data_IF_345668798360
#
_entry.id   IF_345668798360
#
_cell.length_a   1.000
_cell.length_b   1.000
_cell.length_c   1.000
_cell.angle_alpha   90.00
_cell.angle_beta   90.00
_cell.angle_gamma   90.00
#
_symmetry.space_group_name_H-M   'P 1'
#
loop_
_entity.id
_entity.type
_entity.pdbx_description
1 polymer ?
#
# COMPACT_ATOMS: atom_id res chain seq x y z
N UNK A 1 26.46 76.98 -45.84
CA UNK A 1 27.17 77.71 -45.74
C UNK A 1 27.99 78.11 -44.16
N UNK A 2 28.91 77.36 -43.63
CA UNK A 2 29.28 77.91 -41.82
C UNK A 2 28.70 77.50 -41.28
N UNK A 3 28.41 76.28 -39.66
CA UNK A 3 30.17 75.79 -39.58
C UNK A 3 29.83 74.80 -38.61
N UNK A 4 29.81 73.26 -38.45
CA UNK A 4 31.01 72.69 -37.64
C UNK A 4 30.66 72.52 -36.20
N UNK A 5 30.60 71.43 -35.92
CA UNK A 5 31.16 70.08 -34.91
C UNK A 5 31.41 70.39 -33.50
N UNK A 6 30.76 68.95 -32.64
CA UNK A 6 31.42 68.63 -31.95
C UNK A 6 31.11 68.75 -30.02
N UNK A 7 30.36 67.90 -29.45
CA UNK A 7 31.15 66.87 -28.72
C UNK A 7 30.94 67.48 -27.01
N UNK A 8 29.99 66.30 -26.45
CA UNK A 8 30.65 65.64 -24.93
C UNK A 8 29.60 66.19 -23.78
N UNK A 9 29.19 65.10 -23.15
CA UNK A 9 29.29 64.92 -21.69
C UNK A 9 27.91 65.54 -20.64
N UNK A 10 26.97 65.11 -20.40
CA UNK A 10 26.99 64.60 -19.20
C UNK A 10 26.32 65.80 -17.98
N UNK A 11 25.23 65.23 -17.95
CA UNK A 11 24.64 64.83 -16.25
C UNK A 11 23.52 66.26 -16.30
N UNK A 12 22.39 66.05 -16.16
CA UNK A 12 21.08 67.18 -15.21
C UNK A 12 20.65 66.46 -15.90
N UNK A 13 19.11 66.01 -15.06
CA UNK A 13 17.76 66.17 -15.71
C UNK A 13 16.85 64.65 -15.84
N UNK A 14 16.88 64.09 -14.38
CA UNK A 14 15.41 63.23 -14.54
C UNK A 14 15.32 63.07 -12.89
N UNK A 15 14.57 64.43 -12.66
CA UNK A 15 14.09 64.14 -11.04
C UNK A 15 12.44 64.44 -11.40
N UNK A 16 11.55 63.16 -12.00
CA UNK A 16 10.24 63.17 -11.94
C UNK A 16 10.40 61.84 -11.87
N UNK A 17 9.34 61.47 -11.41
CA UNK A 17 9.13 59.84 -10.91
C UNK A 17 9.61 59.38 -10.24
N UNK A 18 9.57 59.73 -8.52
CA UNK A 18 9.44 58.80 -7.20
C UNK A 18 7.98 58.56 -7.20
N UNK A 19 7.44 57.70 -7.78
CA UNK A 19 6.13 57.20 -7.38
C UNK A 19 6.65 56.62 -5.88
N UNK A 20 5.42 56.86 -4.91
CA UNK A 20 5.55 56.06 -3.38
C UNK A 20 4.63 54.85 -3.57
N UNK A 21 5.33 53.77 -4.20
CA UNK A 21 4.73 52.78 -4.07
C UNK A 21 4.57 52.27 -2.55
N UNK A 22 3.61 52.48 -2.75
CA UNK A 22 2.62 51.63 -1.61
C UNK A 22 3.30 50.38 -1.56
N UNK A 23 4.02 49.61 -0.71
CA UNK A 23 4.33 48.97 -0.46
C UNK A 23 3.32 47.64 0.26
N UNK A 24 2.50 47.11 -1.07
CA UNK A 24 2.12 45.77 -0.64
C UNK A 24 2.90 44.81 -0.33
N UNK A 25 2.86 44.61 1.08
CA UNK A 25 3.81 43.65 2.09
C UNK A 25 3.21 42.03 1.03
N UNK A 26 4.36 41.79 0.70
CA UNK A 26 3.89 40.35 -0.25
C UNK A 26 2.98 39.43 1.08
N UNK A 27 2.34 38.68 1.29
CA UNK A 27 1.96 37.59 1.53
C UNK A 27 2.81 37.04 2.64
N UNK A 28 2.88 36.78 3.93
CA UNK A 28 3.54 36.11 4.67
C UNK A 28 3.97 35.00 4.17
N UNK A 29 5.42 34.57 3.88
CA UNK A 29 5.92 33.52 2.70
C UNK A 29 5.26 32.38 3.57
N UNK A 30 4.82 31.25 2.65
CA UNK A 30 4.32 30.29 2.97
C UNK A 30 6.16 29.48 3.62
N UNK A 31 6.09 29.46 4.58
CA UNK A 31 7.51 28.89 5.45
C UNK A 31 7.28 27.57 4.77
N UNK A 32 7.92 27.03 4.10
CA UNK A 32 7.54 25.52 4.03
C UNK A 32 9.17 24.90 4.95
N UNK A 33 8.94 25.01 5.95
CA UNK A 33 9.41 23.77 6.99
C UNK A 33 8.74 22.32 6.50
N UNK A 34 9.62 21.58 6.66
CA UNK A 34 9.55 20.17 6.30
C UNK A 34 8.46 20.26 7.97
N UNK A 35 7.14 20.39 7.96
CA UNK A 35 6.12 20.03 8.83
C UNK A 35 6.12 18.31 8.99
N UNK A 36 6.96 18.28 10.97
CA UNK A 36 7.04 16.58 11.12
C UNK A 36 5.44 16.18 11.22
N UNK A 37 5.00 15.00 10.03
CA UNK A 37 3.76 14.85 10.02
C UNK A 37 3.51 13.63 11.35
N UNK A 38 3.44 14.12 12.34
CA UNK A 38 3.63 12.91 13.66
C UNK A 38 2.53 11.92 12.77
N UNK A 39 2.59 10.38 13.07
CA UNK A 39 1.28 9.52 12.64
C UNK A 39 0.38 9.65 13.64
N UNK A 40 0.77 10.16 14.92
CA UNK A 40 -0.35 10.35 15.84
C UNK A 40 -1.31 11.94 15.94
N UNK A 41 -0.77 12.34 14.78
CA UNK A 41 -1.66 13.91 15.01
C UNK A 41 -3.01 13.43 15.00
N UNK A 42 -3.99 12.55 14.01
CA UNK A 42 -5.01 12.27 14.41
C UNK A 42 -5.41 12.02 15.56
N UNK A 43 -4.68 11.85 16.43
CA UNK A 43 -5.29 11.13 17.80
C UNK A 43 -5.24 11.78 18.72
N UNK A 44 -5.19 13.08 18.26
CA UNK A 44 -5.49 14.58 19.78
C UNK A 44 -6.16 14.31 20.47
N UNK A 45 -7.50 14.25 18.83
CA UNK A 45 -8.78 14.94 19.75
C UNK A 45 -9.80 13.85 20.26
N UNK A 46 -9.03 12.71 20.95
CA UNK A 46 -9.54 11.64 21.02
C UNK A 46 -10.03 11.75 22.45
N UNK A 47 -11.47 11.42 23.07
CA UNK A 47 -11.93 11.08 24.03
C UNK A 47 -11.96 9.78 24.67
N UNK A 48 -11.76 9.83 26.25
CA UNK A 48 -11.24 8.65 26.72
C UNK A 48 -11.79 7.36 26.97
N UNK A 49 -13.33 8.09 26.52
CA UNK A 49 -14.10 6.81 25.93
C UNK A 49 -13.97 6.19 24.74
N UNK A 50 -13.07 6.94 23.66
CA UNK A 50 -12.95 6.54 22.43
C UNK A 50 -11.49 5.91 21.87
N UNK A 51 -10.71 6.05 23.10
CA UNK A 51 -9.11 5.13 23.66
C UNK A 51 -9.70 3.63 23.87
N UNK A 52 -10.58 3.92 24.41
CA UNK A 52 -11.43 2.35 25.02
C UNK A 52 -11.78 1.29 23.93
N UNK A 53 -12.33 2.11 22.93
CA UNK A 53 -12.95 1.58 22.03
C UNK A 53 -11.95 1.37 20.87
N UNK A 54 -10.77 2.23 20.62
CA UNK A 54 -9.78 1.63 19.73
C UNK A 54 -8.77 0.76 20.67
N UNK A 55 -8.58 0.51 21.90
CA UNK A 55 -7.86 -0.60 22.50
C UNK A 55 -8.68 -2.03 21.88
N UNK A 56 -9.73 -1.79 22.21
CA UNK A 56 -10.58 -3.25 21.96
C UNK A 56 -10.40 -3.51 20.57
N UNK A 57 -10.62 -2.34 19.35
CA UNK A 57 -10.18 -2.65 18.03
C UNK A 57 -9.15 -3.08 17.45
N UNK A 58 -8.03 -2.31 18.32
CA UNK A 58 -6.85 -3.17 18.09
C UNK A 58 -6.55 -4.74 18.30
N UNK A 59 -7.10 -5.25 19.68
CA UNK A 59 -6.81 -6.65 20.08
C UNK A 59 -7.30 -7.16 19.07
N UNK A 60 -8.83 -7.32 18.97
CA UNK A 60 -9.24 -7.23 18.45
C UNK A 60 -8.66 -7.92 16.65
N UNK A 61 -8.42 -6.77 16.48
CA UNK A 61 -7.89 -6.75 14.49
C UNK A 61 -6.10 -7.33 14.78
N UNK A 62 -5.61 -7.33 16.05
CA UNK A 62 -4.47 -8.36 16.37
C UNK A 62 -5.33 -9.74 16.41
N UNK A 63 -5.92 -10.19 16.50
CA UNK A 63 -6.58 -11.17 16.91
C UNK A 63 -7.13 -12.01 15.63
N UNK A 64 -7.67 -11.45 14.74
CA UNK A 64 -8.00 -11.09 13.42
C UNK A 64 -6.94 -11.82 12.55
N UNK A 65 -5.64 -11.00 12.76
CA UNK A 65 -4.56 -11.72 11.55
C UNK A 65 -3.71 -12.71 12.09
N UNK A 66 -3.88 -13.14 13.94
CA UNK A 66 -3.20 -14.19 14.49
C UNK A 66 -4.40 -15.93 13.70
N UNK A 67 -5.39 -15.46 13.56
CA UNK A 67 -6.09 -16.52 13.17
C UNK A 67 -5.72 -17.09 11.30
N UNK A 68 -4.85 -16.54 10.83
CA UNK A 68 -4.22 -17.14 9.64
C UNK A 68 -3.05 -17.80 9.64
N UNK A 69 -2.13 -17.68 10.71
CA UNK A 69 -1.08 -18.83 10.99
C UNK A 69 -1.60 -19.45 11.75
N UNK A 70 -2.30 -19.34 12.94
CA UNK A 70 -3.08 -20.62 13.44
C UNK A 70 -3.92 -21.09 12.59
N UNK A 71 -4.49 -21.23 11.54
CA UNK A 71 -5.42 -21.94 10.31
C UNK A 71 -4.57 -22.62 10.14
N UNK A 72 -2.91 -22.23 9.43
CA UNK A 72 -1.92 -22.82 8.76
C UNK A 72 -1.48 -23.88 9.51
N UNK A 73 -1.20 -23.63 10.87
CA UNK A 73 -0.46 -24.87 12.07
C UNK A 73 -1.61 -25.57 12.24
N UNK A 74 -2.94 -25.53 12.09
CA UNK A 74 -3.73 -26.55 12.59
C UNK A 74 -3.69 -26.75 11.05
N UNK A 75 -3.77 -26.62 10.24
CA UNK A 75 -4.19 -27.14 8.91
C UNK A 75 -2.61 -28.28 8.68
N UNK A 76 -1.27 -28.03 9.13
CA UNK A 76 -0.55 -28.61 9.27
C UNK A 76 -0.35 -30.08 10.19
N UNK A 77 -0.44 -30.06 11.44
CA UNK A 77 -1.21 -30.90 12.02
C UNK A 77 -1.98 -31.71 11.55
N UNK A 78 -2.96 -31.43 10.95
CA UNK A 78 -4.28 -32.56 10.12
C UNK A 78 -3.35 -32.89 9.06
N UNK A 79 -2.49 -32.58 8.31
CA UNK A 79 -1.63 -33.24 7.05
C UNK A 79 -0.56 -34.01 8.14
N UNK A 80 -0.34 -33.43 9.18
CA UNK A 80 0.71 -35.18 9.58
C UNK A 80 0.18 -36.05 10.25
N UNK A 81 -1.22 -35.53 10.56
CA UNK A 81 -2.36 -36.46 11.30
C UNK A 81 -2.58 -37.61 10.04
N UNK A 82 -3.20 -36.61 8.78
CA UNK A 82 -3.43 -37.71 7.79
C UNK A 82 -2.91 -38.79 6.87
N UNK A 83 -1.29 -38.69 7.81
CA UNK A 83 -0.53 -39.84 7.23
C UNK A 83 0.01 -40.95 7.92
N UNK A 84 -0.79 -40.58 9.53
CA UNK A 84 -0.49 -41.69 10.78
C UNK A 84 -1.81 -42.39 11.18
N UNK A 85 -3.39 -41.17 11.15
CA UNK A 85 -4.04 -41.60 11.73
C UNK A 85 -5.21 -40.78 11.09
N UNK A 86 -6.43 -41.81 11.04
CA UNK A 86 -7.89 -41.26 9.91
C UNK A 86 -8.80 -40.54 10.81
N UNK A 87 -8.66 -40.68 12.00
CA UNK A 87 -9.30 -39.35 12.51
C UNK A 87 -9.11 -38.03 12.85
N UNK A 88 -9.95 -37.34 12.07
CA UNK A 88 -9.67 -35.99 11.48
C UNK A 88 -10.57 -35.16 12.27
N UNK A 89 -11.95 -35.38 12.83
CA UNK A 89 -12.94 -34.89 13.40
C UNK A 89 -12.79 -33.58 14.59
N UNK A 90 -11.27 -34.25 15.60
CA UNK A 90 -11.07 -33.22 16.47
C UNK A 90 -10.42 -31.78 15.53
N UNK A 91 -9.18 -32.09 14.63
CA UNK A 91 -8.68 -30.82 13.91
C UNK A 91 -10.00 -30.01 13.21
N UNK A 92 -11.13 -31.16 12.13
CA UNK A 92 -12.26 -30.13 11.18
C UNK A 92 -13.01 -28.90 12.87
N UNK A 93 -13.26 -30.02 14.18
CA UNK A 93 -13.35 -29.08 14.80
C UNK A 93 -13.09 -27.62 15.69
N UNK A 94 -11.44 -27.80 15.79
CA UNK A 94 -10.68 -26.78 15.91
C UNK A 94 -10.76 -25.69 14.64
N UNK A 95 -10.38 -25.89 13.33
CA UNK A 95 -10.80 -25.18 12.38
C UNK A 95 -12.38 -24.57 12.43
N UNK A 96 -13.32 -25.38 12.57
CA UNK A 96 -14.51 -24.85 12.60
C UNK A 96 -14.52 -23.51 13.62
N UNK A 97 -13.99 -23.70 14.66
CA UNK A 97 -14.20 -23.27 16.19
C UNK A 97 -13.31 -21.80 15.79
N UNK A 98 -11.73 -21.55 14.90
CA UNK A 98 -11.04 -20.40 14.85
C UNK A 98 -11.91 -20.11 13.88
N UNK A 99 -13.02 -20.60 12.57
CA UNK A 99 -13.14 -19.69 11.62
C UNK A 99 -14.31 -18.75 12.27
N UNK A 100 -15.09 -19.19 13.35
CA UNK A 100 -16.01 -18.41 13.79
C UNK A 100 -15.82 -17.75 14.94
N UNK A 101 -14.21 -17.91 15.19
CA UNK A 101 -13.47 -16.77 16.48
C UNK A 101 -13.16 -15.50 15.30
N UNK A 102 -12.58 -15.90 14.13
CA UNK A 102 -11.97 -15.21 13.27
C UNK A 102 -12.72 -14.08 12.67
N UNK A 103 -13.91 -14.28 12.25
CA UNK A 103 -15.16 -13.95 11.98
C UNK A 103 -15.46 -12.74 13.04
N UNK A 104 -16.05 -13.38 14.03
CA UNK A 104 -16.44 -12.15 15.67
C UNK A 104 -15.15 -11.54 15.45
N UNK A 105 -13.95 -11.76 15.54
CA UNK A 105 -12.58 -11.20 15.58
C UNK A 105 -12.35 -9.69 14.32
N UNK A 106 -12.59 -10.20 13.48
CA UNK A 106 -12.78 -9.70 11.93
C UNK A 106 -14.32 -8.63 12.54
N UNK A 107 -15.31 -8.84 12.55
CA UNK A 107 -16.04 -8.01 12.51
C UNK A 107 -16.12 -6.99 13.62
N UNK A 108 -15.67 -7.07 15.39
CA UNK A 108 -15.41 -6.62 15.80
C UNK A 108 -14.43 -5.12 15.56
N UNK A 109 -13.43 -5.42 15.04
CA UNK A 109 -12.22 -5.09 14.69
C UNK A 109 -12.67 -3.99 13.71
N UNK A 110 -13.59 -4.01 12.62
CA UNK A 110 -13.83 -3.66 11.61
C UNK A 110 -14.76 -2.57 12.05
N UNK A 111 -15.84 -2.78 12.58
CA UNK A 111 -17.11 -1.88 13.20
C UNK A 111 -16.65 -1.00 14.44
N UNK A 112 -15.50 -1.16 15.44
CA UNK A 112 -14.95 -0.39 15.89
C UNK A 112 -14.06 0.71 15.52
N UNK A 113 -12.96 0.41 14.62
CA UNK A 113 -12.31 1.22 13.08
C UNK A 113 -13.22 2.11 12.59
N UNK A 114 -14.39 2.09 11.98
CA UNK A 114 -15.23 2.83 11.62
C UNK A 114 -16.25 3.32 11.83
N UNK A 115 -16.68 3.11 13.65
CA UNK A 115 -17.35 3.76 14.34
C UNK A 115 -16.51 5.15 14.99
N UNK A 116 -14.87 4.43 15.10
CA UNK A 116 -14.36 5.50 15.53
C UNK A 116 -13.82 6.92 14.15
N UNK A 117 -13.80 6.00 13.16
CA UNK A 117 -13.38 6.90 12.17
C UNK A 117 -14.76 7.97 11.62
N UNK A 118 -16.31 7.30 11.96
CA UNK A 118 -17.27 8.59 11.72
C UNK A 118 -16.86 9.35 12.69
N UNK A 119 -16.93 9.25 14.23
CA UNK A 119 -17.07 10.02 14.92
C UNK A 119 -16.15 11.43 14.98
N UNK A 120 -14.86 10.52 14.41
CA UNK A 120 -13.71 11.29 14.54
C UNK A 120 -13.13 12.75 13.52
N UNK A 121 -14.49 11.95 12.14
CA UNK A 121 -14.52 12.92 10.41
C UNK A 121 -15.62 13.76 11.81
N UNK A 122 -16.81 13.18 11.89
CA UNK A 122 -17.75 14.51 12.51
C UNK A 122 -17.38 15.86 13.30
N UNK A 123 -16.59 15.41 14.28
CA UNK A 123 -15.68 16.01 15.22
C UNK A 123 -15.15 17.08 14.38
N UNK A 124 -14.32 16.58 13.42
CA UNK A 124 -12.97 17.92 12.63
C UNK A 124 -13.99 18.19 11.76
N UNK A 125 -14.64 17.71 11.09
CA UNK A 125 -15.72 18.59 9.97
C UNK A 125 -16.29 19.88 10.75
N UNK A 126 -16.97 19.68 12.51
CA UNK A 126 -17.70 20.60 12.74
C UNK A 126 -16.49 21.00 13.43
N UNK A 127 -15.26 21.46 13.84
CA UNK A 127 -14.04 22.09 14.62
C UNK A 127 -14.01 22.96 12.94
N UNK A 128 -13.18 22.53 11.77
CA UNK A 128 -12.92 22.77 10.91
C UNK A 128 -13.83 23.97 10.20
N UNK A 129 -15.36 23.74 10.21
CA UNK A 129 -16.43 24.47 9.56
C UNK A 129 -16.37 26.24 10.43
N UNK A 130 -16.29 25.32 11.95
CA UNK A 130 -16.10 26.87 13.37
C UNK A 130 -15.10 27.46 13.10
N UNK A 131 -14.00 26.80 12.85
CA UNK A 131 -12.83 27.23 12.42
C UNK A 131 -12.78 28.41 11.24
N UNK A 132 -13.75 28.25 10.00
CA UNK A 132 -13.68 28.77 9.10
C UNK A 132 -14.31 30.57 9.35
N UNK A 133 -15.75 29.72 9.89
CA UNK A 133 -16.77 31.02 10.36
C UNK A 133 -15.96 32.03 11.27
N UNK A 134 -15.31 31.72 11.88
CA UNK A 134 -14.29 32.79 12.47
C UNK A 134 -12.59 33.88 11.99
N UNK A 135 -12.42 33.40 10.59
CA UNK A 135 -11.97 34.30 9.95
C UNK A 135 -12.25 35.41 9.70
N UNK A 136 -11.43 36.06 9.08
CA UNK A 136 -11.37 38.01 8.82
C UNK A 136 -12.15 37.95 7.66
N UNK A 137 -12.44 38.81 7.02
CA UNK A 137 -13.28 39.04 5.78
C UNK A 137 -12.54 39.00 5.10
N UNK A 138 -11.33 39.77 4.88
CA UNK A 138 -9.95 39.35 3.66
C UNK A 138 -9.58 38.27 3.62
N UNK A 139 -9.94 37.26 4.34
CA UNK A 139 -9.64 35.51 4.21
C UNK A 139 -10.56 35.22 3.20
N UNK A 140 -11.58 35.66 3.44
CA UNK A 140 -12.95 35.19 2.49
C UNK A 140 -12.83 35.92 0.60
N UNK A 141 -12.40 37.04 0.98
CA UNK A 141 -11.76 37.73 -0.55
C UNK A 141 -10.94 36.92 -1.43
N UNK A 142 -10.45 36.36 -0.67
CA UNK A 142 -9.29 35.58 -1.34
C UNK A 142 -9.67 34.05 -1.20
N UNK A 143 -10.63 33.52 -1.21
CA UNK A 143 -10.68 31.89 -0.90
C UNK A 143 -12.37 32.33 -1.34
N UNK A 144 -12.36 31.05 -2.70
CA UNK A 144 -13.75 30.91 -3.25
C UNK A 144 -14.56 30.02 -2.19
N UNK A 145 -15.65 30.47 -2.40
CA UNK A 145 -17.08 29.72 -1.14
C UNK A 145 -17.19 28.17 -1.67
N UNK A 146 -17.14 27.88 -2.92
CA UNK A 146 -17.52 26.81 -3.64
C UNK A 146 -16.37 25.87 -3.08
N UNK A 147 -15.48 26.33 -3.75
CA UNK A 147 -14.08 25.60 -3.57
C UNK A 147 -13.85 25.23 -1.94
N UNK A 148 -14.22 26.22 -0.75
CA UNK A 148 -14.02 25.66 0.18
C UNK A 148 -15.04 24.82 1.17
N UNK A 149 -16.16 24.92 0.27
CA UNK A 149 -17.16 23.73 0.62
C UNK A 149 -16.94 22.13 0.71
N UNK A 150 -16.12 21.83 -0.60
CA UNK A 150 -15.46 21.20 -1.36
C UNK A 150 -14.44 20.54 -1.11
N UNK A 151 -13.57 21.51 -0.11
CA UNK A 151 -12.25 21.10 0.09
C UNK A 151 -12.66 20.29 1.53
N UNK A 152 -13.67 20.94 2.21
CA UNK A 152 -14.36 20.61 3.55
C UNK A 152 -14.15 18.79 3.13
N UNK A 153 -15.11 18.68 2.49
CA UNK A 153 -15.87 17.46 2.40
C UNK A 153 -14.61 16.30 1.38
N UNK A 154 -13.83 17.08 0.87
CA UNK A 154 -12.53 16.44 0.72
C UNK A 154 -11.52 15.96 1.48
N UNK A 155 -11.37 16.92 2.02
CA UNK A 155 -10.62 16.73 3.95
C UNK A 155 -10.84 15.39 4.78
N UNK A 156 -12.27 15.78 4.92
CA UNK A 156 -13.04 15.19 5.82
C UNK A 156 -12.86 13.62 5.00
N UNK A 157 -13.14 13.35 3.76
CA UNK A 157 -13.14 11.99 3.39
C UNK A 157 -11.63 11.22 3.30
N UNK A 158 -10.34 12.17 3.01
CA UNK A 158 -9.19 12.14 3.32
C UNK A 158 -8.69 11.29 4.80
N UNK A 159 -9.73 12.00 5.30
CA UNK A 159 -9.14 11.69 7.00
C UNK A 159 -9.78 10.35 7.44
N UNK A 160 -11.14 10.29 6.72
CA UNK A 160 -12.21 8.66 7.04
C UNK A 160 -11.45 7.59 6.12
N UNK A 161 -11.32 7.57 5.18
CA UNK A 161 -10.37 6.67 4.89
C UNK A 161 -8.80 6.27 5.57
N UNK A 162 -8.36 7.51 5.97
CA UNK A 162 -7.02 6.50 6.56
C UNK A 162 -7.26 6.47 8.34
N UNK A 163 -8.05 6.75 8.73
CA UNK A 163 -8.33 6.80 9.95
C UNK A 163 -9.10 5.12 9.80
N UNK A 164 -10.20 4.79 8.95
CA UNK A 164 -11.05 3.78 8.64
C UNK A 164 -10.56 2.64 8.69
N UNK A 165 -11.06 1.73 7.97
CA UNK A 165 -10.84 0.14 7.80
C UNK A 165 -9.36 0.36 6.91
N UNK A 166 -8.97 1.29 6.53
CA UNK A 166 -7.19 1.07 6.04
C UNK A 166 -6.67 0.67 7.42
N UNK A 167 -6.24 1.30 8.45
CA UNK A 167 -5.83 1.18 9.60
C UNK A 167 -6.26 0.18 10.63
N UNK A 168 -7.16 -0.75 10.17
CA UNK A 168 -7.82 -1.78 10.90
C UNK A 168 -7.08 -2.94 9.92
N UNK A 169 -7.33 -3.48 9.34
CA UNK A 169 -6.41 -3.69 7.88
C UNK A 169 -5.05 -4.16 7.62
N UNK A 170 -4.18 -2.73 8.00
CA UNK A 170 -3.05 -2.77 8.04
C UNK A 170 -2.47 -3.27 9.26
N UNK A 171 -3.06 -3.16 10.68
CA UNK A 171 -2.57 -3.88 11.87
C UNK A 171 -2.82 -5.54 11.59
N UNK A 172 -3.75 -6.10 10.96
CA UNK A 172 -4.40 -7.43 10.69
C UNK A 172 -3.06 -7.96 10.07
N UNK A 173 -2.73 -7.33 9.02
CA UNK A 173 -1.50 -7.61 7.90
C UNK A 173 -0.02 -7.87 8.54
N UNK A 174 -0.26 -6.81 9.68
CA UNK A 174 1.43 -6.74 10.48
C UNK A 174 1.28 -7.99 11.44
N UNK A 175 0.26 -8.15 12.26
CA UNK A 175 -0.10 -9.15 12.99
C UNK A 175 -0.04 -10.44 12.59
N UNK A 176 -0.92 -10.65 11.26
CA UNK A 176 -0.46 -11.93 10.17
C UNK A 176 1.14 -12.15 10.05
N UNK A 177 1.80 -10.90 9.68
CA UNK A 177 2.95 -10.93 9.27
C UNK A 177 4.21 -11.52 10.55
N UNK A 178 4.10 -10.98 11.42
CA UNK A 178 5.02 -11.31 12.90
C UNK A 178 4.12 -12.95 13.41
N UNK A 179 2.93 -13.23 13.79
CA UNK A 179 2.19 -14.37 13.92
C UNK A 179 3.05 -15.47 12.71
N UNK A 180 3.04 -14.97 11.59
CA UNK A 180 3.80 -16.23 10.27
C UNK A 180 4.83 -16.64 10.87
N UNK A 181 5.83 -15.55 11.30
CA UNK A 181 7.47 -15.72 11.37
C UNK A 181 7.42 -16.77 12.79
N UNK A 182 6.74 -16.27 13.44
CA UNK A 182 6.79 -17.05 14.96
C UNK A 182 6.66 -18.36 14.66
N UNK A 183 5.35 -18.80 14.36
CA UNK A 183 4.91 -19.71 14.14
C UNK A 183 6.02 -21.03 12.89
N UNK A 184 6.19 -20.16 11.91
CA UNK A 184 7.51 -20.98 11.18
C UNK A 184 8.63 -21.13 12.13
N UNK A 185 9.41 -19.85 12.99
CA UNK A 185 10.80 -20.28 13.38
C UNK A 185 10.38 -21.57 14.47
N UNK A 186 9.14 -21.53 15.12
CA UNK A 186 8.97 -22.45 15.95
C UNK A 186 8.80 -23.70 15.61
N UNK A 187 8.16 -24.17 14.35
CA UNK A 187 8.12 -25.14 13.88
C UNK A 187 9.77 -25.93 13.52
N UNK A 188 10.54 -25.17 12.44
CA UNK A 188 11.69 -25.26 12.13
C UNK A 188 12.68 -23.86 11.43
N UNK A 189 13.16 -23.39 12.52
CA UNK A 189 14.33 -22.70 12.52
C UNK A 189 15.53 -22.67 11.09
N UNK A 190 15.64 -23.82 10.41
CA UNK A 190 16.83 -24.16 9.40
C UNK A 190 15.61 -23.82 8.22
N UNK A 191 14.67 -24.18 8.01
CA UNK A 191 13.87 -24.51 6.92
C UNK A 191 13.54 -22.65 6.48
N UNK A 192 13.16 -22.01 7.98
CA UNK A 192 12.45 -20.83 7.67
C UNK A 192 13.86 -19.80 7.14
N UNK A 193 15.03 -20.10 7.80
CA UNK A 193 16.00 -18.88 7.12
C UNK A 193 16.40 -18.96 5.50
N UNK A 194 16.16 -20.68 5.20
CA UNK A 194 16.29 -20.26 3.76
C UNK A 194 15.02 -19.91 3.34
N UNK A 195 14.21 -20.26 3.49
CA UNK A 195 13.01 -19.75 3.03
C UNK A 195 13.06 -18.20 3.49
N UNK A 196 13.54 -17.29 3.75
CA UNK A 196 13.77 -16.44 4.05
C UNK A 196 14.40 -16.03 3.61
N UNK A 197 15.61 -16.27 3.01
CA UNK A 197 16.67 -15.55 2.43
C UNK A 197 16.57 -15.81 0.52
N UNK A 198 15.31 -15.77 0.75
CA UNK A 198 14.72 -16.23 -0.69
C UNK A 198 14.11 -14.69 -0.99
N UNK A 199 13.28 -14.04 0.24
CA UNK A 199 12.04 -12.83 0.63
C UNK A 199 13.04 -11.79 -0.35
N UNK A 200 14.25 -11.55 -0.18
CA UNK A 200 14.92 -10.20 -1.32
C UNK A 200 14.80 -10.46 -2.25
N UNK A 201 14.29 -11.62 -2.67
CA UNK A 201 14.83 -12.06 -4.53
C UNK A 201 12.40 -11.63 -4.85
N UNK A 202 12.24 -11.60 -4.03
CA UNK A 202 10.37 -12.00 -4.36
C UNK A 202 10.21 -9.93 -4.50
N UNK A 203 10.63 -9.47 -2.98
CA UNK A 203 10.39 -8.15 -2.65
C UNK A 203 10.71 -7.23 -4.27
N UNK A 204 12.30 -7.59 -4.18
CA UNK A 204 12.98 -7.02 -5.90
C UNK A 204 12.11 -7.03 -6.78
N UNK A 205 12.06 -8.46 -6.62
CA UNK A 205 10.54 -8.34 -8.36
C UNK A 205 9.82 -7.54 -8.15
N UNK A 206 8.82 -7.64 -6.93
CA UNK A 206 7.38 -6.57 -6.14
C UNK A 206 7.88 -5.31 -6.74
N UNK A 207 8.90 -4.96 -6.42
CA UNK A 207 9.35 -3.48 -6.48
C UNK A 207 10.10 -3.20 -7.54
N UNK A 208 10.12 -3.57 -8.84
CA UNK A 208 10.62 -3.83 -10.06
C UNK A 208 8.94 -4.00 -10.73
N UNK A 209 8.68 -4.19 -10.41
CA UNK A 209 6.92 -4.39 -10.70
C UNK A 209 5.81 -2.76 -10.31
N UNK A 210 6.20 -2.70 -9.21
CA UNK A 210 5.56 -1.37 -8.60
C UNK A 210 6.49 -0.30 -9.58
N UNK A 211 7.17 0.18 -9.70
CA UNK A 211 8.59 0.61 -10.69
C UNK A 211 8.11 1.00 -11.81
N UNK A 212 7.67 -0.18 -12.75
CA UNK A 212 7.38 -0.87 -14.34
C UNK A 212 6.21 -0.15 -14.53
N UNK A 213 5.05 -0.35 -13.07
CA UNK A 213 3.42 0.12 -13.22
C UNK A 213 2.73 1.39 -12.98
N UNK A 214 4.21 1.98 -12.32
CA UNK A 214 4.41 3.61 -12.00
C UNK A 214 4.69 4.10 -13.55
N UNK A 215 5.84 3.58 -14.24
CA UNK A 215 5.98 4.42 -15.09
C UNK A 215 5.44 4.10 -16.58
N UNK A 216 4.91 3.00 -16.41
CA UNK A 216 3.82 2.65 -17.21
C UNK A 216 2.28 3.61 -17.21
N UNK A 217 1.96 3.95 -15.93
CA UNK A 217 0.87 4.91 -15.72
C UNK A 217 0.98 6.41 -16.16
N UNK A 218 2.55 6.78 -15.90
CA UNK A 218 2.99 8.38 -16.08
C UNK A 218 2.98 8.31 -17.43
N UNK A 219 3.26 7.57 -18.63
CA UNK A 219 4.38 7.26 -19.61
C UNK A 219 2.70 7.76 -20.52
N UNK A 220 1.63 6.43 -20.36
CA UNK A 220 0.77 6.61 -20.67
C UNK A 220 -0.41 8.07 -20.07
N UNK A 221 -0.78 8.68 -19.45
CA UNK A 221 -1.14 9.81 -18.63
C UNK A 221 -0.70 11.24 -19.39
N UNK A 222 0.93 11.52 -19.84
CA UNK A 222 1.61 12.27 -19.95
C UNK A 222 0.95 12.46 -21.92
N UNK A 223 1.24 10.86 -22.50
CA UNK A 223 1.01 11.13 -23.84
C UNK A 223 -0.88 11.02 -24.23
N UNK A 224 -1.77 10.67 -23.27
CA UNK A 224 -3.15 11.29 -22.66
C UNK A 224 -3.45 12.74 -22.58
N UNK A 225 -2.96 13.39 -21.80
CA UNK A 225 -2.64 14.51 -21.60
C UNK A 225 -2.41 15.55 -22.85
N UNK A 226 -1.71 14.99 -24.05
CA UNK A 226 -1.11 15.67 -24.99
C UNK A 226 -2.21 15.61 -26.06
N UNK A 227 -2.54 14.58 -26.25
CA UNK A 227 -4.15 14.46 -26.79
C UNK A 227 -4.84 14.76 -26.66
N UNK A 228 -5.42 15.31 -25.60
CA UNK A 228 -6.52 16.14 -24.61
C UNK A 228 -6.44 17.23 -24.72
N UNK A 229 -4.93 17.86 -24.86
CA UNK A 229 -5.02 19.42 -25.15
C UNK A 229 -5.30 19.65 -26.46
N UNK A 230 -5.62 18.99 -27.55
CA UNK A 230 -5.99 18.91 -28.87
C UNK A 230 -7.63 19.29 -28.92
N UNK A 231 -7.85 18.11 -28.33
CA UNK A 231 -9.19 18.08 -28.12
C UNK A 231 -10.00 19.21 -27.43
N UNK A 232 -9.24 19.68 -25.92
CA UNK A 232 -9.56 21.06 -25.43
C UNK A 232 -9.96 22.07 -26.21
N UNK A 233 -8.75 22.36 -26.99
CA UNK A 233 -8.57 23.43 -27.84
C UNK A 233 -9.28 23.10 -28.81
N UNK A 234 -10.05 22.07 -29.97
CA UNK A 234 -10.62 22.13 -30.33
C UNK A 234 -12.41 22.49 -30.50
N UNK A 235 -12.64 21.91 -29.09
CA UNK A 235 -14.05 21.97 -28.35
C UNK A 235 -14.20 23.07 -27.83
N UNK A 236 -12.81 23.57 -27.15
CA UNK A 236 -13.15 25.14 -26.99
C UNK A 236 -13.33 26.05 -27.71
N UNK A 237 -12.78 26.16 -28.94
CA UNK A 237 -12.81 27.16 -30.08
C UNK A 237 -14.02 26.14 -31.26
N UNK A 238 -15.08 25.51 -30.84
CA UNK A 238 -15.58 24.67 -31.66
C UNK A 238 -16.22 25.38 -33.10
N UNK A 239 -16.69 26.56 -32.54
CA UNK A 239 -17.35 27.94 -33.66
C UNK A 239 -16.51 28.18 -34.78
N UNK A 240 -14.99 28.39 -34.24
CA UNK A 240 -14.05 28.43 -34.93
C UNK A 240 -13.85 27.21 -35.87
N UNK A 241 -13.49 26.31 -34.95
CA UNK A 241 -13.77 25.28 -36.04
C UNK A 241 -14.39 24.68 -37.55
N UNK A 242 -16.06 25.03 -36.91
CA UNK A 242 -16.86 24.89 -37.87
C UNK A 242 -16.91 26.07 -39.27
N UNK A 243 -16.89 26.93 -38.82
CA UNK A 243 -16.63 28.57 -39.63
C UNK A 243 -15.28 28.17 -41.02
N UNK A 244 -14.20 27.16 -40.46
CA UNK A 244 -12.90 27.55 -40.96
C UNK A 244 -13.21 25.86 -41.69
N UNK A 245 -14.21 24.95 -41.48
CA UNK A 245 -13.93 23.36 -42.16
C UNK A 245 -12.81 22.82 -41.48
N UNK A 246 -12.41 22.85 -40.11
CA UNK A 246 -11.01 22.57 -39.66
C UNK A 246 -11.59 20.89 -39.43
N UNK A 247 -12.31 21.06 -38.90
CA UNK A 247 -13.46 19.06 -38.53
C UNK A 247 -12.09 18.12 -38.47
N UNK A 248 -11.99 17.27 -40.04
CA UNK A 248 -11.20 16.71 -40.38
C UNK A 248 -9.88 16.31 -40.22
N UNK A 249 -9.27 17.87 -40.13
CA UNK A 249 -7.93 18.17 -39.69
C UNK A 249 -7.45 17.83 -38.63
N UNK A 250 -8.64 18.38 -37.35
CA UNK A 250 -8.59 18.53 -36.09
C UNK A 250 -8.97 16.84 -35.65
N UNK A 251 -9.64 16.45 -36.23
CA UNK A 251 -9.97 15.11 -36.21
C UNK A 251 -8.81 13.82 -36.05
N UNK A 252 -7.89 14.29 -37.38
CA UNK A 252 -6.57 13.76 -38.03
C UNK A 252 -5.63 14.10 -36.98
N UNK A 253 -5.13 15.05 -36.64
CA UNK A 253 -4.41 15.85 -35.43
C UNK A 253 -4.75 14.59 -33.87
N UNK A 254 -5.78 14.57 -33.63
CA UNK A 254 -6.26 13.82 -32.46
C UNK A 254 -5.85 12.58 -32.67
N UNK A 255 -6.07 12.08 -33.75
CA UNK A 255 -5.85 10.49 -33.75
C UNK A 255 -4.30 10.27 -33.90
N UNK A 256 -3.78 10.88 -34.21
CA UNK A 256 -2.21 10.87 -34.57
C UNK A 256 -1.54 10.99 -33.27
N UNK A 257 -2.18 11.74 -32.18
CA UNK A 257 -1.79 11.78 -31.42
C UNK A 257 -1.89 10.72 -30.22
N UNK A 258 -3.04 9.81 -30.79
CA UNK A 258 -3.66 9.25 -29.72
C UNK A 258 -3.09 7.76 -30.19
N UNK A 259 -2.64 7.55 -31.16
CA UNK A 259 -1.58 6.38 -31.85
C UNK A 259 -0.41 6.31 -30.71
N UNK A 260 0.70 8.04 -30.59
CA UNK A 260 1.10 7.60 -29.68
C UNK A 260 0.93 6.64 -27.80
N UNK A 261 0.08 7.91 -27.62
CA UNK A 261 -0.64 6.87 -26.69
C UNK A 261 -1.22 5.47 -26.59
N UNK A 262 -1.05 4.86 -27.50
CA UNK A 262 -1.50 3.36 -27.55
C UNK A 262 0.15 3.00 -27.70
N UNK A 263 0.65 3.36 -28.68
CA UNK A 263 1.88 2.43 -28.48
C UNK A 263 2.66 2.82 -26.95
N UNK A 264 2.38 4.01 -26.60
CA UNK A 264 2.74 4.40 -24.97
C UNK A 264 2.29 2.92 -23.84
N UNK A 265 0.78 3.04 -24.58
CA UNK A 265 -0.05 1.52 -23.61
C UNK A 265 0.50 0.36 -23.79
N UNK A 266 1.11 -0.19 -24.98
CA UNK A 266 1.06 -1.59 -25.42
C UNK A 266 2.98 -0.92 -24.96
N UNK A 267 3.24 -0.73 -25.00
CA UNK A 267 5.10 -0.63 -24.59
C UNK A 267 4.96 -0.73 -23.21
N UNK A 268 4.08 -0.03 -22.30
CA UNK A 268 3.77 -0.13 -20.88
C UNK A 268 3.37 -2.00 -20.47
N UNK A 269 2.31 -2.23 -21.31
CA UNK A 269 1.38 -3.30 -20.91
C UNK A 269 2.78 -4.35 -20.75
N UNK A 270 3.11 -4.50 -22.29
CA UNK A 270 4.33 -5.44 -22.48
C UNK A 270 5.30 -5.34 -21.08
N UNK A 271 5.71 -4.35 -20.55
CA UNK A 271 6.80 -4.24 -19.40
C UNK A 271 6.42 -4.55 -18.26
N UNK A 272 4.75 -4.02 -17.94
CA UNK A 272 4.36 -4.58 -16.55
C UNK A 272 3.96 -5.93 -16.54
N UNK A 273 3.91 -6.61 -17.45
CA UNK A 273 3.25 -7.94 -17.57
C UNK A 273 4.60 -8.68 -17.57
N UNK A 274 5.57 -8.58 -18.50
CA UNK A 274 6.58 -9.36 -18.04
C UNK A 274 7.52 -9.19 -16.35
N UNK A 275 7.48 -8.34 -16.15
CA UNK A 275 7.92 -8.10 -14.63
C UNK A 275 6.99 -8.63 -13.69
N UNK A 276 5.70 -9.00 -13.93
CA UNK A 276 4.72 -9.07 -13.22
C UNK A 276 5.17 -11.36 -13.42
N UNK A 277 5.20 -11.44 -14.57
CA UNK A 277 5.59 -12.38 -14.70
C UNK A 277 7.23 -13.36 -14.27
N UNK A 278 8.17 -11.96 -13.77
CA UNK A 278 8.86 -12.42 -13.38
C UNK A 278 9.42 -12.61 -12.08
N UNK A 279 8.58 -11.65 -11.41
CA UNK A 279 7.28 -11.49 -10.27
C UNK A 279 7.80 -12.97 -9.60
N UNK A 280 6.48 -13.67 -10.54
CA UNK A 280 5.69 -15.03 -10.29
C UNK A 280 6.72 -16.04 -10.24
N UNK A 281 7.26 -15.84 -11.35
CA UNK A 281 8.68 -17.23 -11.56
C UNK A 281 9.36 -16.98 -10.39
N UNK A 282 9.74 -16.09 -9.50
CA UNK A 282 10.59 -16.05 -8.39
C UNK A 282 9.99 -16.67 -7.49
N UNK A 283 8.52 -16.49 -7.33
CA UNK A 283 7.93 -17.33 -6.45
C UNK A 283 7.61 -19.04 -6.22
N UNK A 284 7.33 -19.25 -7.81
CA UNK A 284 7.42 -20.85 -8.39
C UNK A 284 8.90 -21.34 -8.06
N UNK A 285 9.97 -20.68 -8.20
CA UNK A 285 11.31 -20.76 -7.59
C UNK A 285 11.43 -20.79 -6.12
N UNK A 286 11.06 -19.98 -5.37
CA UNK A 286 11.29 -20.30 -4.08
C UNK A 286 10.12 -21.34 -3.63
N UNK A 287 8.97 -21.67 -4.04
CA UNK A 287 7.97 -22.59 -3.59
C UNK A 287 9.05 -24.46 -3.99
N UNK A 288 9.67 -24.61 -5.45
CA UNK A 288 10.40 -25.29 -5.94
C UNK A 288 11.90 -25.48 -4.79
N UNK A 289 12.51 -24.57 -4.70
CA UNK A 289 13.61 -24.59 -3.36
C UNK A 289 12.95 -25.11 -2.33
N UNK A 290 11.84 -24.62 -1.73
CA UNK A 290 11.62 -24.95 -0.26
C UNK A 290 11.07 -26.72 0.26
N UNK A 291 10.45 -27.15 -1.10
CA UNK A 291 9.93 -28.07 -1.21
C UNK A 291 11.15 -29.51 -1.37
N UNK A 292 12.17 -28.79 -2.59
CA UNK A 292 13.71 -29.22 -2.45
C UNK A 292 13.99 -29.94 -1.34
N UNK A 293 14.23 -28.51 -0.43
CA UNK A 293 14.93 -28.69 1.04
C UNK A 293 13.43 -29.15 2.46
N UNK A 294 13.09 -29.31 2.00
CA UNK A 294 11.66 -30.00 2.57
C UNK A 294 12.25 -31.35 2.61
N UNK A 295 11.94 -31.90 1.30
CA UNK A 295 12.29 -33.24 0.84
C UNK A 295 13.32 -34.01 1.58
N UNK A 296 14.78 -33.30 1.17
CA UNK A 296 15.95 -33.68 2.10
C UNK A 296 16.27 -33.95 3.50
N UNK A 297 15.51 -32.77 4.23
CA UNK A 297 15.72 -32.92 5.16
C UNK A 297 14.27 -33.95 6.08
N UNK A 298 13.68 -34.08 5.30
CA UNK A 298 12.52 -35.42 5.88
C UNK A 298 13.12 -36.73 5.39
N UNK A 299 14.10 -36.83 4.27
CA UNK A 299 14.81 -37.74 3.88
C UNK A 299 15.63 -38.61 4.54
N UNK A 300 16.64 -37.60 5.38
CA UNK A 300 17.67 -37.80 6.73
C UNK A 300 17.18 -38.10 7.85
N UNK A 301 15.93 -37.48 8.28
CA UNK A 301 15.74 -37.81 9.40
C UNK A 301 14.61 -39.25 9.18
N UNK A 302 14.55 -39.57 8.26
CA UNK A 302 13.62 -41.03 7.80
C UNK A 302 15.52 -42.14 8.11
N UNK A 303 16.10 -41.63 7.60
CA UNK A 303 17.53 -42.64 7.50
C UNK A 303 17.85 -42.52 8.53
N UNK A 304 18.00 -41.90 9.76
CA UNK A 304 18.52 -41.46 10.75
C UNK A 304 17.35 -42.46 11.64
N UNK A 305 16.14 -42.64 11.56
CA UNK A 305 15.10 -43.37 12.06
C UNK A 305 15.61 -44.48 11.75
N UNK A 306 16.08 -44.94 10.45
CA UNK A 306 16.06 -45.98 10.25
C UNK A 306 17.55 -46.94 10.53
N UNK A 307 18.47 -45.84 11.14
CA UNK A 307 19.79 -46.27 11.52
C UNK A 307 19.69 -47.01 12.69
N UNK A 308 18.35 -45.54 13.74
CA UNK A 308 18.18 -46.12 15.10
C UNK A 308 17.71 -47.24 15.25
N UNK A 309 16.86 -47.77 14.48
CA UNK A 309 15.65 -48.92 14.19
C UNK A 309 16.82 -50.68 14.03
N UNK A 310 18.31 -50.03 12.94
CA UNK A 310 18.82 -51.21 13.06
C UNK A 310 19.74 -51.67 14.41
N UNK A 311 20.52 -50.77 15.18
CA UNK A 311 20.70 -50.99 16.23
C UNK A 311 20.26 -50.92 17.74
N UNK A 312 18.96 -51.15 17.63
CA UNK A 312 18.53 -51.78 18.96
C UNK A 312 17.40 -53.14 18.32
N UNK A 313 18.06 -54.20 17.61
CA UNK A 313 16.71 -55.31 17.50
C UNK A 313 15.48 -55.67 18.68
N UNK A 314 14.26 -55.39 17.83
CA UNK A 314 13.28 -55.54 19.31
C UNK A 314 12.83 -54.32 19.16
N UNK A 315 12.86 -52.92 18.98
CA UNK A 315 12.58 -51.28 18.71
C UNK A 315 11.64 -51.59 17.35
N UNK A 316 10.36 -51.15 17.97
CA UNK A 316 9.17 -51.55 16.61
C UNK A 316 9.10 -49.61 16.18
N UNK A 317 8.55 -49.26 15.51
CA UNK A 317 8.47 -47.93 14.57
C UNK A 317 7.81 -46.98 15.56
N UNK A 318 7.17 -47.74 16.52
CA UNK A 318 6.23 -47.52 17.49
C UNK A 318 7.17 -46.67 18.56
N UNK A 319 8.24 -47.20 19.03
CA UNK A 319 8.99 -46.85 20.45
C UNK A 319 10.07 -45.89 20.33
N UNK A 320 10.28 -45.42 18.64
CA UNK A 320 11.10 -44.71 18.26
C UNK A 320 11.04 -43.11 18.03
N UNK A 321 9.88 -43.05 18.59
CA UNK A 321 9.66 -41.45 18.66
C UNK A 321 8.92 -41.16 17.23
N UNK A 322 7.89 -40.31 16.79
CA UNK A 322 7.48 -39.19 15.45
C UNK A 322 8.78 -38.98 15.22
N UNK A 323 8.72 -38.90 13.64
CA UNK A 323 9.94 -38.15 13.00
C UNK A 323 9.99 -36.75 13.99
N UNK A 324 10.74 -36.01 14.05
CA UNK A 324 11.19 -34.68 14.78
C UNK A 324 10.56 -33.40 13.89
N UNK A 325 10.15 -33.94 12.55
CA UNK A 325 10.24 -33.21 11.46
C UNK A 325 9.21 -34.10 10.67
N UNK A 326 7.55 -33.08 10.47
CA UNK A 326 6.97 -34.00 9.35
C UNK A 326 6.90 -33.34 8.40
N UNK A 327 6.01 -33.82 6.90
CA UNK A 327 5.82 -33.61 5.59
C UNK A 327 4.51 -32.31 5.95
N UNK A 328 3.93 -32.19 7.08
CA UNK A 328 3.01 -30.85 8.04
C UNK A 328 3.58 -30.11 7.76
N UNK A 329 4.70 -30.07 8.66
CA UNK A 329 6.02 -28.84 9.13
C UNK A 329 6.46 -28.01 8.19
N UNK A 330 6.75 -28.62 7.24
CA UNK A 330 7.22 -27.99 5.64
C UNK A 330 6.29 -26.98 5.10
N UNK A 331 5.31 -27.72 5.24
CA UNK A 331 4.11 -27.24 4.48
C UNK A 331 3.93 -25.94 5.29
N UNK A 332 3.88 -26.03 6.40
CA UNK A 332 3.46 -24.76 7.86
C UNK A 332 4.17 -23.69 7.52
N UNK A 333 5.72 -23.90 7.35
CA UNK A 333 6.75 -22.98 7.15
C UNK A 333 6.46 -22.45 6.44
N UNK A 334 6.72 -23.32 4.75
CA UNK A 334 6.68 -22.19 3.77
C UNK A 334 5.65 -21.40 3.66
N UNK A 335 4.22 -22.37 4.08
CA UNK A 335 2.87 -21.38 3.92
C UNK A 335 3.18 -20.04 4.50
N UNK A 336 3.62 -20.16 5.69
CA UNK A 336 3.46 -19.27 7.03
C UNK A 336 4.63 -17.93 6.36
N UNK A 337 5.87 -18.44 5.86
CA UNK A 337 6.72 -17.69 5.68
C UNK A 337 6.08 -16.72 4.37
N UNK A 338 5.71 -17.19 3.10
CA UNK A 338 4.61 -16.45 2.43
C UNK A 338 3.83 -15.78 2.21
N UNK A 339 3.08 -16.24 3.41
CA UNK A 339 1.59 -15.28 3.62
C UNK A 339 2.46 -13.82 4.77
N UNK A 340 3.40 -13.94 5.08
CA UNK A 340 4.33 -13.02 5.89
C UNK A 340 5.05 -11.92 5.20
N UNK A 341 5.48 -12.48 4.09
CA UNK A 341 5.92 -11.67 3.01
C UNK A 341 5.19 -11.14 1.95
N UNK A 342 3.73 -11.66 1.91
CA UNK A 342 3.24 -10.72 1.35
C UNK A 342 2.18 -10.12 1.77
N UNK A 343 1.99 -10.29 2.77
CA UNK A 343 1.22 -9.39 4.19
C UNK A 343 1.86 -7.96 4.06
N UNK A 344 3.48 -7.88 4.28
CA UNK A 344 4.39 -6.64 4.01
C UNK A 344 4.18 -6.00 2.80
N UNK A 345 4.35 -6.76 1.64
CA UNK A 345 3.94 -5.94 0.54
C UNK A 345 2.90 -5.28 0.40
N UNK A 346 1.46 -5.72 1.26
CA UNK A 346 0.48 -5.07 1.34
C UNK A 346 0.15 -3.84 2.28
N UNK A 347 0.92 -4.15 3.33
CA UNK A 347 1.28 -2.73 4.20
C UNK A 347 1.86 -1.57 3.54
N UNK A 348 2.43 -1.86 2.77
CA UNK A 348 3.53 -0.62 2.01
C UNK A 348 2.69 0.38 1.19
N UNK A 349 1.60 0.00 0.38
CA UNK A 349 0.61 1.08 -0.06
C UNK A 349 -0.16 1.80 0.87
N UNK A 350 -0.76 1.14 1.97
CA UNK A 350 -1.35 1.40 3.30
C UNK A 350 -1.00 2.26 3.43
N UNK A 351 0.36 2.50 3.84
CA UNK A 351 1.09 3.15 4.48
C UNK A 351 1.48 5.04 3.94
N UNK A 352 1.58 4.49 2.61
CA UNK A 352 2.16 5.62 1.54
C UNK A 352 0.31 6.04 1.21
N UNK A 353 -0.62 5.63 1.38
CA UNK A 353 -2.01 6.60 1.26
C UNK A 353 -2.14 6.88 2.77
N UNK A 354 -1.41 6.12 3.84
CA UNK A 354 -2.04 7.46 5.15
C UNK A 354 -0.72 8.57 5.27
N UNK A 355 0.04 8.49 4.29
CA UNK A 355 1.38 9.47 4.35
C UNK A 355 1.08 10.45 3.61
N UNK A 356 -0.17 10.40 2.21
CA UNK A 356 -0.33 11.98 1.44
C UNK A 356 -1.21 12.52 2.32
#
# INVERSE_FOLDING_TARGET
MATSDDSSTGGAGNRLLEGKEVGIDPSPSQTTGKQKRYLMAPFHFVSGTEIGVLVVGVVFALGAGAAMPGFISIFGDMMAALNTNTDMVPYAKLLAILGVVALFCGWVAAGSFEYLCDRQAGKFKLELFSSILRQELGWFDTHDAGALSSQIDSNTATIRTAVGLKCATALQFFSTCVGGFVVAFWRSWKMTLIVSATLPCVAAGGAFLAWALRYSQTAVSDAYREAGSVAEEALGNIRTVISLGGEDRLAAAYTERLKRAEKAAIKGGVFTGSAFGAMMACVFLMYALGFWYAGQVISDGLRDLQAAIAMLPGTTVLDAGSLEFQGGDAIVVLICVMVSAFSIGQIIPLFGDYMK
#
